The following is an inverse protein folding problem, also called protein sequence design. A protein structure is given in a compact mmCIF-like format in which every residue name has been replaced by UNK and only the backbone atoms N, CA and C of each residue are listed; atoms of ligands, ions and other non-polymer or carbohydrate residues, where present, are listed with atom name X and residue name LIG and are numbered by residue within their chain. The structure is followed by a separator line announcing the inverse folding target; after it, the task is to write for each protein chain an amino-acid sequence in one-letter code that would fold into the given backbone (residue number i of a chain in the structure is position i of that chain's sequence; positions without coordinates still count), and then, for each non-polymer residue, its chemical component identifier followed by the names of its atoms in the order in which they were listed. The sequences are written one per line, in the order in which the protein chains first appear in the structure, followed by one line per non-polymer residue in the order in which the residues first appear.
data_IF_813667290145
#
_entry.id   IF_813667290145
#
_cell.length_a   1.000
_cell.length_b   1.000
_cell.length_c   1.000
_cell.angle_alpha   90.00
_cell.angle_beta   90.00
_cell.angle_gamma   90.00
#
_symmetry.space_group_name_H-M   'P 1'
#
loop_
_entity.id
_entity.type
_entity.pdbx_description
1 polymer ?
#
# COMPACT_ATOMS: atom_id res chain seq x y z
N UNK A 1 -12.76 2.16 16.11
CA UNK A 1 -14.00 2.28 15.11
C UNK A 1 -14.73 0.79 15.10
N UNK A 2 -14.16 -0.03 14.16
CA UNK A 2 -14.47 -1.31 14.00
C UNK A 2 -15.10 -2.35 15.16
N UNK A 3 -14.76 -2.14 16.78
CA UNK A 3 -14.85 -2.37 17.60
C UNK A 3 -15.51 -1.28 18.33
N UNK A 4 -15.97 -0.03 18.10
CA UNK A 4 -16.76 0.82 18.76
C UNK A 4 -18.08 0.41 17.70
N UNK A 5 -18.16 -0.22 16.61
CA UNK A 5 -19.42 -0.27 15.59
C UNK A 5 -19.65 -1.75 15.89
N UNK A 6 -19.50 -2.63 16.65
CA UNK A 6 -19.97 -4.00 16.90
C UNK A 6 -19.55 -4.44 15.00
N UNK A 7 -18.83 -4.42 14.54
CA UNK A 7 -17.84 -5.33 13.45
C UNK A 7 -17.99 -6.30 13.74
N UNK A 8 -18.27 -7.64 12.87
CA UNK A 8 -18.06 -8.81 13.56
C UNK A 8 -17.05 -8.96 12.41
N UNK A 9 -16.02 -10.26 13.31
CA UNK A 9 -14.60 -10.55 13.03
C UNK A 9 -14.71 -10.84 12.00
N UNK A 10 -15.48 -11.90 11.51
CA UNK A 10 -15.77 -12.71 10.09
C UNK A 10 -16.93 -11.72 9.17
N UNK A 11 -16.47 -10.50 9.01
CA UNK A 11 -17.25 -9.21 7.53
C UNK A 11 -17.00 -10.46 6.83
N UNK A 12 -18.13 -9.91 5.62
CA UNK A 12 -18.18 -10.59 4.53
C UNK A 12 -17.50 -9.74 3.19
N UNK A 13 -17.16 -8.26 3.57
CA UNK A 13 -16.79 -7.42 2.55
C UNK A 13 -16.03 -6.28 3.01
N UNK A 14 -15.00 -5.91 2.64
CA UNK A 14 -13.75 -4.84 3.36
C UNK A 14 -13.31 -3.82 2.63
N UNK A 15 -13.79 -3.00 2.25
CA UNK A 15 -13.18 -2.08 1.21
C UNK A 15 -12.61 -0.66 2.25
N UNK A 16 -10.90 -0.93 1.52
CA UNK A 16 -9.83 0.07 2.03
C UNK A 16 -9.53 0.70 0.80
N UNK A 17 -10.26 2.22 1.20
CA UNK A 17 -10.20 3.29 -0.52
C UNK A 17 -10.08 4.58 0.82
N UNK A 18 -8.94 5.41 1.40
CA UNK A 18 -8.63 6.66 2.29
C UNK A 18 -7.78 7.17 1.52
N UNK A 19 -7.14 7.12 0.39
CA UNK A 19 -6.89 8.33 -0.24
C UNK A 19 -5.07 8.04 0.33
N UNK A 20 -4.53 7.60 0.89
CA UNK A 20 -3.07 7.49 1.64
C UNK A 20 -2.64 6.74 2.30
N UNK A 21 -3.22 6.72 3.70
CA UNK A 21 -2.41 5.46 4.59
C UNK A 21 -2.99 4.18 4.82
N UNK A 22 -3.97 3.69 2.89
CA UNK A 22 -4.44 2.14 3.42
C UNK A 22 -3.66 1.37 4.24
N UNK A 23 -2.30 0.88 3.36
CA UNK A 23 -1.40 -0.06 4.22
C UNK A 23 -1.55 -0.30 5.28
N UNK A 24 -1.75 0.95 6.23
CA UNK A 24 -1.65 0.66 7.82
C UNK A 24 -2.96 1.13 8.46
N UNK A 25 -3.55 1.12 7.84
CA UNK A 25 -5.07 0.64 8.16
C UNK A 25 -5.71 -0.78 7.99
N UNK A 26 -5.45 -0.83 6.67
CA UNK A 26 -5.65 -2.18 6.12
C UNK A 26 -5.02 -3.69 7.09
N UNK A 27 -3.41 -3.06 7.17
CA UNK A 27 -2.72 -4.27 8.36
C UNK A 27 -3.37 -4.32 9.53
N UNK A 28 -3.49 -3.38 9.80
CA UNK A 28 -3.86 -2.67 11.68
C UNK A 28 -5.82 -3.64 11.80
N UNK A 29 -6.73 -3.59 10.92
CA UNK A 29 -7.43 -4.49 10.70
C UNK A 29 -7.76 -6.40 10.56
N UNK A 30 -6.27 -6.38 10.17
CA UNK A 30 -6.15 -7.97 10.01
C UNK A 30 -5.37 -7.88 10.87
N UNK A 31 -4.48 -7.15 11.64
CA UNK A 31 -3.84 -7.35 12.78
C UNK A 31 -4.83 -7.77 13.96
N UNK A 32 -5.78 -6.28 13.81
CA UNK A 32 -6.63 -6.80 15.31
C UNK A 32 -7.64 -8.02 14.60
N UNK A 33 -7.52 -9.21 14.17
CA UNK A 33 -7.90 -10.49 14.28
C UNK A 33 -9.38 -10.24 13.16
N UNK A 34 -9.40 -8.96 12.58
CA UNK A 34 -10.63 -8.96 11.85
C UNK A 34 -10.45 -9.88 10.10
N UNK A 35 -11.50 -10.52 10.09
CA UNK A 35 -11.17 -11.91 8.68
C UNK A 35 -12.10 -11.60 7.21
N UNK A 36 -12.23 -10.34 6.72
CA UNK A 36 -12.99 -10.45 6.02
C UNK A 36 -13.73 -11.55 4.69
N UNK A 37 -14.38 -12.09 4.09
CA UNK A 37 -13.84 -12.65 3.10
C UNK A 37 -13.94 -12.28 1.70
N UNK A 38 -14.36 -11.31 1.35
CA UNK A 38 -13.38 -10.42 0.52
C UNK A 38 -12.82 -8.63 0.81
N UNK A 39 -11.59 -8.72 -0.21
CA UNK A 39 -11.26 -7.06 0.60
C UNK A 39 -10.87 -6.82 -0.92
N UNK A 40 -11.23 -5.28 -1.03
CA UNK A 40 -10.97 -4.37 -1.89
C UNK A 40 -9.48 -3.41 -1.30
N UNK A 41 -8.43 -2.99 -1.72
CA UNK A 41 -7.68 -2.39 -1.49
C UNK A 41 -7.37 -1.12 -2.65
N UNK A 42 -7.43 0.32 -2.63
CA UNK A 42 -6.94 1.26 -3.38
C UNK A 42 -5.37 0.86 -3.35
N UNK A 43 -4.89 0.84 -4.54
CA UNK A 43 -3.37 0.96 -5.05
C UNK A 43 -2.76 1.77 -5.89
N UNK A 44 -1.99 2.39 -5.70
CA UNK A 44 -0.88 3.48 -6.81
C UNK A 44 -0.45 2.71 -7.41
N UNK A 45 -1.26 2.79 -8.53
CA UNK A 45 -0.70 2.44 -9.99
C UNK A 45 0.93 3.10 -10.37
N UNK A 46 1.50 3.98 -10.23
CA UNK A 46 2.14 5.20 -10.28
C UNK A 46 3.91 4.08 -9.96
N UNK A 47 3.33 3.10 -8.94
CA UNK A 47 4.72 2.15 -8.33
C UNK A 47 4.54 1.32 -9.30
N UNK A 48 5.85 0.63 -9.50
CA UNK A 48 6.06 -0.79 -10.03
C UNK A 48 5.71 -1.71 -9.26
N UNK A 49 4.77 -2.45 -9.58
CA UNK A 49 4.54 -3.85 -9.23
C UNK A 49 5.50 -4.91 -7.87
N UNK A 50 6.78 -4.18 -8.31
CA UNK A 50 7.56 -5.31 -7.72
C UNK A 50 7.95 -4.89 -6.24
N UNK A 51 7.74 -2.94 -6.40
CA UNK A 51 8.32 -2.47 -5.25
C UNK A 51 7.19 -2.12 -4.18
N UNK A 52 7.60 -2.54 -2.87
CA UNK A 52 7.18 -2.11 -1.58
C UNK A 52 6.92 -0.83 -1.23
N UNK A 53 6.42 0.26 -2.01
CA UNK A 53 6.29 1.19 -1.69
C UNK A 53 4.84 2.24 -1.28
N UNK A 54 5.15 2.77 0.02
CA UNK A 54 3.91 3.48 0.59
C UNK A 54 4.44 4.64 1.44
N UNK A 55 3.11 5.58 1.52
CA UNK A 55 3.14 6.77 2.55
C UNK A 55 3.46 5.78 3.73
N UNK A 56 4.24 6.84 4.71
CA UNK A 56 4.26 6.56 6.30
C UNK A 56 2.96 7.01 6.92
N UNK A 57 2.30 6.16 8.04
CA UNK A 57 1.73 6.74 8.75
C UNK A 57 1.93 7.83 9.37
N UNK A 58 1.44 8.73 9.60
CA UNK A 58 1.84 9.72 11.06
C UNK A 58 2.11 9.29 12.11
N UNK A 59 1.35 8.69 12.40
CA UNK A 59 0.93 7.93 14.15
C UNK A 59 2.10 7.12 14.25
N UNK A 60 3.43 6.52 13.56
CA UNK A 60 4.08 5.41 13.70
C UNK A 60 5.45 6.66 13.75
N UNK A 61 5.44 7.86 13.52
CA UNK A 61 6.63 8.65 13.64
C UNK A 61 6.42 9.15 15.24
N UNK A 62 6.44 7.87 16.24
CA UNK A 62 6.30 8.54 17.76
C UNK A 62 6.52 10.08 17.82
N UNK A 63 5.99 10.75 18.63
CA UNK A 63 6.11 12.23 19.27
C UNK A 63 6.14 13.39 18.57
N UNK A 64 5.38 13.43 17.17
CA UNK A 64 5.33 14.83 16.25
C UNK A 64 3.80 14.89 15.58
N UNK A 65 2.95 14.19 15.40
CA UNK A 65 2.16 14.69 14.96
C UNK A 65 0.80 14.25 15.74
N UNK A 66 0.87 16.32 16.16
CA UNK A 66 -0.92 16.63 17.08
C UNK A 66 -1.60 16.61 16.19
N UNK A 67 -2.48 15.63 16.28
CA UNK A 67 -3.13 15.04 15.71
C UNK A 67 -4.45 16.42 15.19
N UNK A 68 -4.60 17.01 16.34
CA UNK A 68 -5.27 18.40 16.19
C UNK A 68 -5.03 18.88 14.89
N UNK A 69 -3.74 19.37 14.88
CA UNK A 69 -3.41 20.12 13.78
C UNK A 69 -3.05 19.29 12.15
N UNK A 70 -3.38 17.78 12.13
CA UNK A 70 -3.25 17.38 10.95
C UNK A 70 -3.73 17.45 10.21
N UNK A 71 -3.46 18.06 9.03
CA UNK A 71 -4.08 18.65 7.52
C UNK A 71 -3.69 17.71 6.60
N UNK A 72 -4.57 16.91 6.44
CA UNK A 72 -4.66 16.14 4.69
C UNK A 72 -4.47 16.79 3.44
N UNK A 73 -3.37 16.25 2.68
CA UNK A 73 -3.22 17.05 1.47
C UNK A 73 -2.75 16.19 0.57
N UNK A 74 -3.34 16.30 -0.36
CA UNK A 74 -3.41 15.46 -1.92
C UNK A 74 -1.32 15.02 -1.86
N UNK A 75 -0.82 14.34 -1.60
CA UNK A 75 0.28 13.97 -1.92
C UNK A 75 0.62 13.78 -3.69
N UNK A 76 0.08 14.31 -4.73
CA UNK A 76 0.12 14.37 -6.01
C UNK A 76 0.29 12.88 -6.61
N UNK A 77 1.52 12.35 -7.16
CA UNK A 77 1.29 10.89 -7.28
C UNK A 77 2.26 10.01 -6.02
N UNK A 78 2.33 10.21 -5.58
CA UNK A 78 2.80 9.58 -4.19
C UNK A 78 1.80 8.84 -3.29
N UNK A 79 0.88 9.71 -3.13
CA UNK A 79 -0.76 8.87 -2.19
C UNK A 79 -0.66 7.83 -2.28
N UNK A 80 -1.19 6.91 -1.17
CA UNK A 80 -1.76 5.58 -1.36
C UNK A 80 0.12 4.55 -1.17
N UNK A 81 -0.40 3.09 -1.66
CA UNK A 81 0.66 2.60 -1.19
C UNK A 81 0.61 1.60 -3.01
N UNK A 82 1.95 1.12 -3.25
CA UNK A 82 1.75 0.02 -4.19
C UNK A 82 1.40 -0.95 -4.44
N UNK A 83 1.29 -1.88 -5.28
CA UNK A 83 0.96 -3.34 -5.37
C UNK A 83 1.12 -4.34 -4.28
N UNK A 84 2.94 -4.17 -4.75
CA UNK A 84 3.63 -4.88 -3.92
C UNK A 84 3.53 -4.59 -2.31
N UNK A 85 3.67 -3.59 -1.92
CA UNK A 85 3.38 -3.37 -0.27
C UNK A 85 2.11 -3.86 -0.13
N UNK A 86 0.68 -3.72 -0.78
CA UNK A 86 -0.18 -4.10 -0.21
C UNK A 86 -0.26 -6.08 -0.36
N UNK A 87 0.69 -6.43 -1.12
CA UNK A 87 0.24 -8.18 -1.47
C UNK A 87 1.49 -8.31 -0.24
N UNK A 88 2.28 -7.83 0.46
CA UNK A 88 2.60 -8.26 1.30
C UNK A 88 1.68 -8.63 2.53
N UNK A 89 1.20 -7.33 2.94
CA UNK A 89 0.08 -7.26 4.15
C UNK A 89 -0.79 -8.68 3.43
N UNK A 90 -1.14 -8.29 2.18
CA UNK A 90 -2.70 -9.35 2.15
C UNK A 90 -2.07 -10.69 2.44
N UNK A 91 -0.86 -11.49 1.75
CA UNK A 91 -0.38 -12.95 1.73
C UNK A 91 0.05 -13.01 2.92
N UNK A 92 0.80 -11.76 3.79
CA UNK A 92 0.97 -12.61 5.00
C UNK A 92 -0.17 -13.32 6.31
N UNK A 93 -1.07 -12.64 5.74
CA UNK A 93 -2.89 -12.60 6.31
C UNK A 93 -3.57 -13.92 5.79
N UNK A 94 -3.16 -14.22 5.04
CA UNK A 94 -4.05 -15.96 4.38
C UNK A 94 -4.98 -15.12 3.38
N UNK A 95 -4.45 -14.15 2.24
CA UNK A 95 -5.33 -13.85 1.39
C UNK A 95 -4.21 -14.04 0.04
N UNK A 96 -5.23 -14.44 -0.96
CA UNK A 96 -4.99 -14.16 -2.39
C UNK A 96 -5.50 -13.47 -3.34
N UNK A 97 -4.53 -12.84 -4.44
CA UNK A 97 -5.28 -11.51 -5.16
C UNK A 97 -6.00 -12.09 -6.28
N UNK A 98 -7.03 -12.30 -6.72
CA UNK A 98 -8.41 -12.85 -7.49
C UNK A 98 -8.89 -11.52 -8.41
N UNK A 99 -8.48 -10.47 -8.32
CA UNK A 99 -8.93 -9.48 -9.63
C UNK A 99 -8.12 -8.32 -9.23
N UNK A 100 -8.38 -7.43 -10.13
CA UNK A 100 -7.95 -6.28 -10.52
C UNK A 100 -8.85 -5.10 -11.15
N UNK A 101 -9.32 -3.91 -10.66
CA UNK A 101 -10.02 -3.30 -11.24
C UNK A 101 -9.22 -2.25 -11.16
N UNK A 102 -8.95 -1.95 -12.54
CA UNK A 102 -8.52 -0.84 -13.43
C UNK A 102 -6.74 -0.72 -12.65
N UNK A 103 -6.40 0.59 -12.47
CA UNK A 103 -4.96 1.56 -12.05
C UNK A 103 -6.03 1.47 -10.20
N UNK A 104 -6.79 1.42 -10.03
CA UNK A 104 -7.44 1.59 -8.86
C UNK A 104 -7.33 0.49 -7.93
N UNK A 105 -7.83 -0.55 -7.66
CA UNK A 105 -8.37 -1.35 -6.89
C UNK A 105 -7.60 -2.80 -6.86
N UNK A 106 -7.18 -3.62 -5.86
CA UNK A 106 -6.82 -4.93 -5.96
C UNK A 106 -8.22 -5.60 -4.85
N UNK A 107 -8.56 -7.11 -5.67
CA UNK A 107 -9.69 -7.93 -5.29
C UNK A 107 -8.61 -9.07 -4.62
N UNK A 108 -8.75 -9.50 -3.41
CA UNK A 108 -8.02 -10.35 -2.39
C UNK A 108 -9.37 -10.83 -1.76
N UNK A 109 -9.19 -12.49 -1.88
CA UNK A 109 -10.04 -13.12 -1.16
C UNK A 109 -9.40 -14.14 -0.05
N UNK A 110 -10.34 -14.39 1.09
CA UNK A 110 -9.34 -15.43 2.15
C UNK A 110 -8.98 -16.87 1.57
N UNK A 111 -8.31 -17.08 1.76
CA UNK A 111 -7.71 -18.79 1.26
C UNK A 111 -8.61 -19.77 1.72
N UNK A 112 -8.74 -19.59 2.56
CA UNK A 112 -10.07 -20.79 2.75
C UNK A 112 -11.09 -20.75 2.07
N UNK A 113 -11.48 -19.87 1.28
CA UNK A 113 -12.72 -19.83 0.27
C UNK A 113 -12.41 -20.28 -0.82
N UNK A 114 -11.43 -20.50 -1.53
CA UNK A 114 -10.65 -20.60 -2.11
C UNK A 114 -10.38 -22.26 -2.68
N UNK A 115 -10.54 -23.05 -1.45
CA UNK A 115 -10.56 -24.36 -1.41
C UNK A 115 -8.99 -24.85 -2.31
N UNK A 116 -9.62 -25.86 -3.18
CA UNK A 116 -8.61 -26.64 -3.54
C UNK A 116 -8.22 -25.52 -5.17
N UNK A 117 -8.68 -24.67 -5.04
CA UNK A 117 -8.41 -24.44 -6.68
C UNK A 117 -7.04 -23.03 -6.59
N UNK A 118 -6.82 -23.44 -5.21
CA UNK A 118 -5.85 -21.91 -5.15
C UNK A 118 -4.30 -21.65 -6.15
N UNK A 119 -4.13 -23.23 -6.81
CA UNK A 119 -3.07 -23.47 -7.78
C UNK A 119 -3.41 -23.28 -8.85
N UNK A 120 -5.10 -22.46 -8.99
CA UNK A 120 -5.76 -22.49 -10.57
C UNK A 120 -5.31 -20.74 -10.64
N UNK A 121 -5.40 -20.14 -9.55
CA UNK A 121 -5.16 -18.67 -9.81
C UNK A 121 -3.90 -18.47 -10.31
N UNK A 122 -3.76 -17.56 -11.14
CA UNK A 122 -1.96 -16.89 -12.11
C UNK A 122 -1.82 -15.87 -11.03
N UNK A 123 0.08 -16.75 -10.97
CA UNK A 123 0.30 -15.57 -10.37
C UNK A 123 0.53 -13.65 -10.51
N UNK A 124 0.80 -13.32 -9.11
CA UNK A 124 0.36 -11.46 -8.74
C UNK A 124 0.61 -10.56 -9.79
N UNK A 125 1.67 -11.38 -11.11
CA UNK A 125 1.85 -10.05 -11.83
C UNK A 125 0.96 -10.50 -13.05
N UNK A 126 0.21 -11.46 -13.28
CA UNK A 126 -0.61 -12.04 -14.47
C UNK A 126 -1.69 -10.91 -14.52
N UNK A 127 -2.30 -10.75 -13.33
CA UNK A 127 -3.35 -9.78 -12.90
C UNK A 127 -3.06 -7.94 -13.70
N UNK A 128 -1.31 -8.43 -13.86
CA UNK A 128 -1.32 -6.93 -14.58
C UNK A 128 -0.43 -6.80 -15.96
N UNK A 129 -0.74 -7.80 -16.26
CA UNK A 129 0.21 -7.99 -17.87
C UNK A 129 -0.41 -7.20 -19.03
N UNK A 130 -1.97 -6.52 -18.96
CA UNK A 130 -2.49 -6.08 -19.60
C UNK A 130 -2.35 -4.04 -19.11
N UNK A 131 -1.68 -4.01 -17.98
CA UNK A 131 -1.49 -2.49 -17.39
C UNK A 131 -0.26 -1.45 -17.45
N UNK A 132 -0.15 -0.72 -17.59
CA UNK A 132 1.09 0.25 -17.90
C UNK A 132 1.17 0.80 -16.31
N UNK A 133 1.62 0.09 -16.06
CA UNK A 133 2.02 0.48 -14.33
C UNK A 133 3.40 0.76 -14.34
N UNK A 134 3.64 1.97 -13.49
CA UNK A 134 4.79 2.78 -13.08
C UNK A 134 4.86 3.79 -13.94
N UNK A 135 4.02 4.12 -14.36
CA UNK A 135 3.83 5.50 -15.70
C UNK A 135 2.71 6.44 -14.17
N UNK A 136 2.80 8.02 -14.89
CA UNK A 136 2.29 8.85 -14.54
C UNK A 136 0.88 8.95 -14.50
N UNK A 137 0.01 8.65 -13.43
CA UNK A 137 -1.80 8.78 -13.84
C UNK A 137 -1.83 10.00 -12.41
N UNK A 138 -1.32 10.58 -11.72
CA UNK A 138 -1.87 11.93 -10.88
C UNK A 138 -0.86 12.63 -11.33
N UNK A 139 -0.94 13.99 -10.70
CA UNK A 139 0.18 15.06 -11.08
C UNK A 139 1.40 15.01 -10.02
N UNK A 140 2.61 15.63 -10.85
CA UNK A 140 3.76 14.89 -10.91
C UNK A 140 4.16 15.49 -9.41
N UNK A 141 4.73 15.20 -8.56
CA UNK A 141 5.52 15.29 -7.03
C UNK A 141 6.54 16.65 -7.28
N UNK A 142 5.93 18.06 -6.48
CA UNK A 142 6.28 19.04 -6.79
C UNK A 142 7.31 19.54 -5.45
N UNK A 143 6.74 18.67 -4.68
CA UNK A 143 7.40 19.33 -2.98
C UNK A 143 8.96 17.67 -2.58
N UNK A 144 10.28 18.12 -2.13
CA UNK A 144 10.43 17.15 -1.67
C UNK A 144 10.18 16.29 -0.48
N UNK A 145 10.15 17.29 0.41
CA UNK A 145 9.10 17.18 1.55
C UNK A 145 8.83 15.76 1.53
N UNK A 146 7.74 14.97 0.54
CA UNK A 146 7.16 13.67 0.36
C UNK A 146 8.09 12.44 1.05
N UNK A 147 9.60 12.98 0.10
CA UNK A 147 10.58 11.84 0.27
C UNK A 147 11.00 11.47 1.87
N UNK A 148 10.53 12.22 2.58
CA UNK A 148 11.01 11.76 4.21
C UNK A 148 9.43 11.50 4.33
N UNK A 149 8.44 10.97 3.98
CA UNK A 149 6.79 10.48 3.96
C UNK A 149 7.05 8.99 3.79
N UNK A 150 8.09 8.76 2.66
CA UNK A 150 7.79 7.74 1.49
C UNK A 150 8.69 6.48 2.27
N UNK A 151 8.56 5.10 2.86
CA UNK A 151 9.04 4.23 2.95
C UNK A 151 8.94 2.96 2.19
N UNK A 152 9.58 2.10 2.13
CA UNK A 152 10.28 0.40 1.34
C UNK A 152 9.52 -0.25 2.56
N UNK A 153 8.07 -0.98 2.84
CA UNK A 153 7.30 -1.93 3.59
C UNK A 153 8.04 -3.13 3.47
N UNK A 154 8.42 -3.68 2.13
CA UNK A 154 9.32 -4.90 2.87
C UNK A 154 10.81 -4.62 3.61
N UNK A 155 11.48 -3.43 3.38
CA UNK A 155 12.50 -3.44 4.50
C UNK A 155 12.09 -3.26 5.67
N UNK A 156 10.69 -2.37 5.90
CA UNK A 156 10.32 -2.53 7.19
C UNK A 156 9.79 -3.77 7.45
N UNK A 157 9.20 -4.48 7.14
CA UNK A 157 9.01 -5.60 7.69
C UNK A 157 9.99 -5.99 8.48
N UNK A 158 11.47 -6.39 7.23
CA UNK A 158 12.11 -7.48 7.46
C UNK A 158 13.05 -6.62 8.61
N UNK A 159 13.18 -5.64 8.98
CA UNK A 159 13.89 -4.84 9.90
C UNK A 159 13.67 -4.61 10.92
N UNK A 160 11.98 -5.11 11.49
CA UNK A 160 11.19 -5.07 12.57
C UNK A 160 11.19 -3.65 13.02
N UNK A 161 10.82 -2.81 11.82
CA UNK A 161 10.26 -1.79 11.81
C UNK A 161 11.00 -0.26 11.56
N UNK A 162 12.80 -0.24 11.40
CA UNK A 162 13.47 0.60 11.22
C UNK A 162 13.01 1.77 10.22
N UNK A 163 12.17 2.63 10.64
CA UNK A 163 12.04 3.55 9.41
C UNK A 163 13.24 3.96 8.78
N UNK A 164 14.28 4.72 9.28
CA UNK A 164 15.18 5.40 8.70
C UNK A 164 16.27 4.26 7.97
N UNK A 165 15.88 2.86 8.02
CA UNK A 165 16.44 1.87 6.76
C UNK A 165 15.41 1.85 5.87
N UNK A 166 14.01 1.81 5.98
CA UNK A 166 13.16 1.95 5.50
C UNK A 166 13.01 2.86 4.26
N UNK A 167 13.13 4.32 4.68
CA UNK A 167 13.00 5.37 3.93
C UNK A 167 14.23 5.44 2.84
N UNK A 168 15.58 4.81 3.75
CA UNK A 168 16.37 4.72 2.84
C UNK A 168 16.56 3.91 1.30
N UNK A 169 15.82 2.68 1.76
CA UNK A 169 15.57 1.61 0.94
C UNK A 169 14.67 2.29 -0.68
N UNK A 170 13.59 3.41 0.35
CA UNK A 170 12.56 3.49 -0.88
C UNK A 170 13.47 4.68 -1.83
N UNK A 171 14.30 5.81 -0.91
CA UNK A 171 14.52 6.04 -1.58
C UNK A 171 15.91 5.63 -3.43
N UNK A 172 16.35 4.76 -2.74
CA UNK A 172 17.18 4.22 -3.60
C UNK A 172 16.62 3.61 -4.54
N UNK A 173 15.26 2.46 -4.49
CA UNK A 173 14.19 2.37 -5.22
C UNK A 173 13.89 3.54 -6.44
N UNK A 174 13.46 5.00 -5.74
CA UNK A 174 12.99 5.70 -6.82
C UNK A 174 14.05 6.48 -7.71
N UNK A 175 15.47 6.46 -6.98
CA UNK A 175 16.23 6.97 -7.74
C UNK A 175 16.62 6.04 -8.76
N UNK A 176 17.03 4.59 -8.52
CA UNK A 176 17.19 3.88 -9.45
C UNK A 176 15.58 3.78 -10.80
N UNK A 177 14.22 3.69 -10.01
CA UNK A 177 13.49 3.34 -11.42
C UNK A 177 13.67 4.92 -11.69
N UNK A 178 13.96 5.98 -11.34
CA UNK A 178 13.58 7.26 -12.03
C UNK A 178 11.95 7.39 -12.72
N UNK A 179 10.96 7.17 -11.80
CA UNK A 179 10.04 7.24 -11.32
C UNK A 179 9.69 8.72 -12.19
N UNK A 180 8.51 8.87 -13.41
CA UNK A 180 7.91 10.02 -14.03
C UNK A 180 7.64 10.58 -12.84
N UNK A 181 6.61 10.19 -11.66
CA UNK A 181 5.92 11.21 -10.76
C UNK A 181 7.75 11.77 -9.83
N UNK A 182 8.95 11.55 -9.85
CA UNK A 182 9.55 12.05 -9.02
C UNK A 182 10.80 13.02 -9.80
N UNK A 183 10.09 13.56 -11.06
CA UNK A 183 11.06 13.57 -11.79
C UNK A 183 11.49 15.14 -11.87
N UNK A 184 10.31 15.99 -11.36
CA UNK A 184 11.05 17.78 -10.31
C UNK A 184 11.37 17.35 -9.67
N UNK A 185 11.67 16.62 -8.28
CA UNK A 185 11.88 16.26 -6.98
C UNK A 185 13.43 15.49 -7.00
N UNK A 186 13.93 14.65 -8.15
CA UNK A 186 14.92 13.84 -8.17
C UNK A 186 16.50 14.24 -7.85
N UNK A 187 16.55 15.77 -7.86
CA UNK A 187 18.24 16.04 -7.18
C UNK A 187 18.03 16.07 -5.83
N UNK A 188 17.02 15.37 -5.12
CA UNK A 188 16.79 15.57 -3.78
C UNK A 188 17.15 13.65 -3.09
N UNK A 189 17.27 12.86 -4.05
CA UNK A 189 17.85 11.67 -3.72
C UNK A 189 18.98 10.85 -3.18
#
# INVERSE_FOLDING_TARGET
IFEENNVPKELDYLSCDMDSHDLWVFRAILEAGYRPRVITTEYNSNYPITDAITLLDPTIVRNSVDIGKFEFKFSQCAWGAGAGALRIVAEAHGYKMVGRVGYLDLIWVRNDLLMNQCSLLPPFEWFFHNASIGKLHHGQQSSSDILSQIIDYETYVRTGGNLTASNRAAHSILKRRRLPCYESVKNFF
#
